data_IF_597163813909
#
_entry.id   IF_597163813909
#
_cell.length_a   1.000
_cell.length_b   1.000
_cell.length_c   1.000
_cell.angle_alpha   90.00
_cell.angle_beta   90.00
_cell.angle_gamma   90.00
#
_symmetry.space_group_name_H-M   'P 1'
#
loop_
_entity.id
_entity.type
_entity.pdbx_description
1 polymer ?
#
# COMPACT_ATOMS: atom_id res chain seq x y z
N UNK A 1 -25.91 8.29 -2.60
CA UNK A 1 -25.67 8.92 -1.44
C UNK A 1 -24.68 10.13 -1.94
N UNK A 2 -24.77 11.59 -1.90
CA UNK A 2 -24.22 13.15 -2.12
C UNK A 2 -23.10 13.01 -2.05
N UNK A 3 -22.10 13.51 -2.65
CA UNK A 3 -20.84 12.85 -2.72
C UNK A 3 -20.05 14.29 -2.06
N UNK A 4 -19.26 14.54 -1.23
CA UNK A 4 -18.57 15.39 -0.87
C UNK A 4 -17.56 15.95 -1.50
N UNK A 5 -17.58 17.18 -2.13
CA UNK A 5 -16.03 17.62 -2.52
C UNK A 5 -14.75 17.89 -1.97
N UNK A 6 -14.16 17.01 -2.20
CA UNK A 6 -12.70 16.78 -1.55
C UNK A 6 -12.16 18.23 -2.40
N UNK A 7 -11.41 18.55 -0.87
CA UNK A 7 -9.96 19.62 -1.58
C UNK A 7 -9.10 18.68 -2.35
N UNK A 8 -8.24 19.59 -3.48
CA UNK A 8 -6.78 19.05 -4.08
C UNK A 8 -5.99 19.08 -2.66
N UNK A 9 -5.60 19.35 -1.76
CA UNK A 9 -5.17 19.23 -0.64
C UNK A 9 -5.22 17.89 0.27
N UNK A 10 -6.87 17.59 0.15
CA UNK A 10 -7.53 16.61 0.96
C UNK A 10 -6.99 15.27 0.30
N UNK A 11 -7.50 15.51 -1.14
CA UNK A 11 -7.22 14.33 -2.04
C UNK A 11 -5.72 14.00 -2.32
N UNK A 12 -4.90 14.72 -2.35
CA UNK A 12 -3.05 14.46 -2.21
C UNK A 12 -2.57 14.18 -0.28
N UNK A 13 -2.95 14.47 0.28
CA UNK A 13 -2.86 14.09 1.41
C UNK A 13 -3.72 12.35 1.72
N UNK A 14 -4.63 12.27 1.56
CA UNK A 14 -5.07 10.86 1.39
C UNK A 14 -4.21 10.23 0.57
N UNK A 15 -3.74 10.43 -0.76
CA UNK A 15 -2.77 9.72 -1.43
C UNK A 15 -1.17 9.16 -0.74
N UNK A 16 -1.05 9.97 0.15
CA UNK A 16 0.40 9.83 0.98
C UNK A 16 -0.02 9.18 2.17
N UNK A 17 -1.55 8.72 2.92
CA UNK A 17 -2.15 7.83 3.84
C UNK A 17 -2.00 6.75 3.26
N UNK A 18 -2.69 6.54 1.65
CA UNK A 18 -2.88 5.23 1.57
C UNK A 18 -1.32 4.65 0.92
N UNK A 19 -0.34 5.01 0.70
CA UNK A 19 1.12 4.71 0.81
C UNK A 19 1.44 4.09 2.06
N UNK A 20 1.15 5.10 3.07
CA UNK A 20 1.43 4.56 4.77
C UNK A 20 0.45 3.73 5.33
N UNK A 21 -0.67 3.58 5.09
CA UNK A 21 -1.36 2.22 5.37
C UNK A 21 -1.05 0.75 4.71
N UNK A 22 -0.21 1.04 3.13
CA UNK A 22 0.54 -0.02 2.50
C UNK A 22 1.52 -0.39 3.20
N UNK A 23 2.43 0.40 3.93
CA UNK A 23 3.67 0.51 4.13
C UNK A 23 3.20 -0.66 5.75
N UNK A 24 2.18 -0.47 6.67
CA UNK A 24 1.70 -0.88 7.39
C UNK A 24 1.39 -1.99 7.44
N UNK A 25 0.62 -2.67 6.56
CA UNK A 25 0.24 -3.52 5.88
C UNK A 25 1.00 -4.58 5.71
N UNK A 26 1.99 -4.44 5.24
CA UNK A 26 3.41 -5.25 4.65
C UNK A 26 4.56 -5.25 5.92
N UNK A 27 4.30 -4.39 7.27
CA UNK A 27 4.67 -4.71 8.33
C UNK A 27 4.52 -5.47 9.23
N UNK A 28 2.92 -5.82 9.05
CA UNK A 28 1.67 -6.68 9.98
C UNK A 28 2.08 -7.89 9.28
N UNK A 29 2.30 -8.00 8.04
CA UNK A 29 2.69 -9.72 7.39
C UNK A 29 4.53 -10.11 8.39
N UNK A 30 5.01 -9.09 7.60
CA UNK A 30 6.37 -9.33 8.30
C UNK A 30 6.59 -9.70 9.31
N UNK A 31 5.31 -9.25 10.58
CA UNK A 31 5.41 -9.55 12.24
C UNK A 31 5.29 -10.51 12.30
N UNK A 32 3.97 -11.07 11.59
CA UNK A 32 3.25 -12.86 11.89
C UNK A 32 4.22 -13.64 10.78
N UNK A 33 5.12 -13.56 10.06
CA UNK A 33 6.17 -14.14 9.65
C UNK A 33 7.17 -14.69 10.36
N UNK A 34 7.91 -13.10 11.65
CA UNK A 34 9.28 -13.26 12.54
C UNK A 34 8.27 -14.11 13.79
N UNK A 35 6.58 -14.04 14.13
CA UNK A 35 6.35 -14.36 15.46
C UNK A 35 6.56 -16.00 14.96
N UNK A 36 5.93 -16.53 13.99
CA UNK A 36 5.77 -17.98 13.39
C UNK A 36 7.37 -18.20 13.20
N UNK A 37 8.46 -18.17 12.79
CA UNK A 37 9.65 -18.68 12.53
C UNK A 37 10.55 -18.78 13.38
N UNK A 38 10.81 -17.06 13.91
CA UNK A 38 11.96 -16.24 14.41
C UNK A 38 11.49 -16.74 16.20
N UNK A 39 10.27 -16.15 16.17
CA UNK A 39 9.91 -15.76 17.89
C UNK A 39 8.51 -16.37 18.22
N UNK A 40 8.53 -17.79 17.91
CA UNK A 40 7.50 -18.51 17.75
C UNK A 40 6.70 -18.99 19.31
N UNK A 41 7.87 -18.56 20.39
CA UNK A 41 7.93 -18.44 22.26
C UNK A 41 6.83 -16.98 22.08
N UNK A 42 6.63 -16.30 21.48
CA UNK A 42 6.13 -15.18 21.59
C UNK A 42 4.49 -14.81 20.69
N UNK A 43 4.38 -16.09 20.37
CA UNK A 43 3.03 -16.41 19.20
C UNK A 43 2.17 -16.24 20.07
N UNK A 44 0.56 -15.05 19.78
CA UNK A 44 -0.25 -15.11 20.95
C UNK A 44 -0.17 -14.07 21.73
N UNK A 45 1.12 -13.94 22.01
CA UNK A 45 1.63 -12.64 23.63
C UNK A 45 1.76 -11.06 22.58
N UNK A 46 2.53 -11.43 21.68
CA UNK A 46 2.56 -9.83 20.95
C UNK A 46 1.36 -10.09 19.39
N UNK A 47 0.72 -8.97 19.83
CA UNK A 47 -0.15 -8.78 18.62
C UNK A 47 0.47 -8.13 17.49
N UNK A 48 0.26 -8.62 16.42
CA UNK A 48 1.08 -7.90 15.13
C UNK A 48 0.57 -6.85 14.69
N UNK A 49 -1.02 -6.09 14.84
CA UNK A 49 -1.52 -5.00 14.29
C UNK A 49 -0.72 -4.17 15.20
N UNK A 50 -0.56 -4.40 16.47
CA UNK A 50 0.17 -3.13 17.32
C UNK A 50 1.53 -2.64 17.14
N UNK A 51 1.66 -1.65 16.01
CA UNK A 51 3.28 -1.34 15.69
C UNK A 51 3.56 0.14 16.08
N UNK A 52 4.96 0.01 16.84
CA UNK A 52 5.44 0.80 17.51
C UNK A 52 6.74 0.83 16.92
N UNK A 53 7.73 1.61 17.35
CA UNK A 53 9.02 1.94 16.60
C UNK A 53 9.99 0.76 17.05
N UNK A 54 10.06 -0.24 17.88
CA UNK A 54 10.45 -1.54 18.48
C UNK A 54 10.16 -2.70 17.60
N UNK A 55 8.20 -2.97 17.12
CA UNK A 55 8.51 -3.89 15.67
C UNK A 55 9.09 -3.54 14.58
N UNK A 56 9.40 -2.36 14.18
CA UNK A 56 10.33 -1.70 13.12
C UNK A 56 11.59 -2.84 13.34
N UNK A 57 12.46 -2.21 14.75
CA UNK A 57 13.60 -2.45 14.16
C UNK A 57 14.00 -3.87 14.52
N UNK A 58 12.55 -4.54 14.54
CA UNK A 58 12.75 -6.23 14.85
C UNK A 58 12.61 -6.68 13.52
N UNK A 59 11.64 -5.78 12.78
CA UNK A 59 11.34 -6.50 10.99
C UNK A 59 12.76 -6.20 10.40
N UNK A 60 13.37 -4.84 10.44
CA UNK A 60 14.88 -4.72 10.00
C UNK A 60 15.65 -5.50 10.45
N UNK A 61 15.92 -6.32 11.51
CA UNK A 61 16.96 -7.10 12.33
C UNK A 61 16.49 -8.64 11.48
N UNK A 62 15.70 -8.66 11.25
CA UNK A 62 15.61 -10.05 10.38
C UNK A 62 16.61 -10.74 9.51
N UNK A 63 16.28 -11.87 10.11
CA UNK A 63 17.30 -12.66 9.36
C UNK A 63 16.45 -13.80 7.86
N UNK A 64 14.85 -13.82 7.89
CA UNK A 64 13.93 -14.15 7.23
C UNK A 64 13.71 -13.38 5.93
N UNK A 65 14.58 -14.14 4.64
CA UNK A 65 14.52 -14.10 3.73
C UNK A 65 13.39 -13.22 3.01
N UNK A 66 12.00 -13.79 3.31
CA UNK A 66 10.61 -13.30 3.11
C UNK A 66 10.69 -11.76 3.70
N UNK A 67 10.83 -11.65 5.23
CA UNK A 67 10.79 -10.46 5.80
C UNK A 67 11.47 -9.18 5.37
N UNK A 68 12.74 -9.53 4.71
CA UNK A 68 13.70 -9.07 4.13
C UNK A 68 13.21 -8.31 3.03
N UNK A 69 12.45 -9.35 2.11
CA UNK A 69 11.95 -9.08 0.70
C UNK A 69 10.53 -7.92 1.06
N UNK A 70 9.67 -8.31 2.37
CA UNK A 70 8.80 -7.24 2.80
C UNK A 70 9.67 -5.49 2.87
N UNK A 71 11.05 -6.12 3.90
CA UNK A 71 11.10 -4.59 4.31
C UNK A 71 11.38 -3.65 3.32
N UNK A 72 12.23 -4.36 2.00
CA UNK A 72 12.51 -3.54 0.85
C UNK A 72 11.68 -2.68 0.28
N UNK A 73 9.94 -3.56 0.22
CA UNK A 73 8.60 -2.47 -0.32
C UNK A 73 8.58 -1.63 0.83
N UNK A 74 8.65 -1.98 2.10
CA UNK A 74 8.66 -0.85 2.81
C UNK A 74 9.35 0.58 3.04
N UNK A 75 10.67 0.30 2.58
CA UNK A 75 11.47 1.41 2.76
C UNK A 75 11.39 2.00 1.06
N UNK A 76 10.77 1.27 0.13
CA UNK A 76 10.33 2.06 -1.28
C UNK A 76 9.60 2.82 -1.24
N UNK A 77 8.17 2.39 -0.30
CA UNK A 77 7.27 3.11 0.03
C UNK A 77 7.47 4.49 1.00
N UNK A 78 8.37 4.69 2.05
CA UNK A 78 8.75 5.39 2.87
C UNK A 78 9.54 6.39 1.88
N UNK A 79 10.24 6.47 0.99
CA UNK A 79 11.46 7.22 0.07
C UNK A 79 9.89 7.82 -0.96
N UNK A 80 9.21 7.07 -1.40
CA UNK A 80 8.34 7.02 -2.15
C UNK A 80 7.30 8.73 -2.08
N UNK A 81 6.74 8.59 -0.69
CA UNK A 81 6.13 8.99 0.35
C UNK A 81 6.67 10.38 0.34
N UNK A 82 8.25 10.48 0.92
CA UNK A 82 9.09 11.87 1.48
C UNK A 82 9.18 12.62 -0.15
N UNK A 83 9.72 11.70 -1.00
CA UNK A 83 9.29 12.34 -2.58
C UNK A 83 8.02 13.21 -3.29
N UNK A 84 7.42 12.45 -2.92
CA UNK A 84 5.91 12.62 -3.14
C UNK A 84 5.55 13.77 -2.45
N UNK A 85 5.57 14.33 -1.29
CA UNK A 85 5.04 15.30 -0.14
C UNK A 85 6.30 16.28 -0.33
N UNK A 86 7.06 16.18 -1.03
CA UNK A 86 8.26 17.15 -1.47
C UNK A 86 7.77 17.63 -3.01
N UNK A 87 7.35 16.47 -3.86
CA UNK A 87 6.91 17.39 -5.27
C UNK A 87 5.55 18.51 -5.03
N UNK A 88 4.71 18.31 -3.97
CA UNK A 88 3.55 18.71 -3.49
C UNK A 88 3.54 19.52 -2.29
N UNK A 89 5.13 20.15 -2.02
CA UNK A 89 5.16 20.96 -0.71
C UNK A 89 3.97 21.05 0.15
N UNK A 90 4.02 19.64 0.32
CA UNK A 90 3.00 19.46 1.76
C UNK A 90 4.01 18.85 3.11
N UNK A 91 3.40 19.39 4.28
CA UNK A 91 4.07 18.71 5.69
C UNK A 91 3.32 17.50 5.78
N UNK A 92 4.70 16.77 5.99
CA UNK A 92 4.34 15.07 6.86
C UNK A 92 3.31 15.57 8.22
N UNK A 93 3.83 16.27 9.00
CA UNK A 93 2.80 16.00 10.06
C UNK A 93 1.37 16.52 9.90
N UNK A 94 1.27 17.80 9.18
CA UNK A 94 0.21 17.99 8.55
C UNK A 94 -0.76 17.16 7.91
N UNK A 95 -0.44 16.41 6.92
CA UNK A 95 -0.69 15.40 6.27
C UNK A 95 -1.35 14.35 7.04
N UNK A 96 -0.15 13.75 7.94
CA UNK A 96 -0.89 12.56 8.61
C UNK A 96 -2.29 12.87 9.47
N UNK A 97 -2.01 13.89 10.06
CA UNK A 97 -3.45 14.48 10.99
C UNK A 97 -4.56 15.26 10.23
N UNK A 98 -4.35 14.79 9.35
CA UNK A 98 -5.65 15.48 7.77
C UNK A 98 -7.01 14.18 8.20
N UNK A 99 -8.02 14.55 8.80
CA UNK A 99 -8.84 13.76 9.43
C UNK A 99 -10.08 13.18 8.21
N UNK A 100 -9.90 14.34 7.28
CA UNK A 100 -10.95 13.79 6.08
C UNK A 100 -9.98 13.16 4.61
N UNK A 101 -8.95 13.60 4.89
CA UNK A 101 -7.85 12.63 3.98
C UNK A 101 -7.90 11.25 4.60
N UNK A 102 -7.61 11.14 6.16
CA UNK A 102 -7.76 9.62 6.49
C UNK A 102 -9.24 8.70 6.44
N UNK A 103 -10.12 9.65 6.37
CA UNK A 103 -11.47 8.76 6.21
C UNK A 103 -11.57 8.35 4.76
N UNK A 104 -11.37 9.63 3.98
CA UNK A 104 -10.96 8.87 2.18
C UNK A 104 -9.84 7.60 2.28
N UNK A 105 -8.96 7.92 2.98
CA UNK A 105 -7.87 6.83 2.41
C UNK A 105 -8.51 5.76 3.18
N UNK A 106 -8.61 5.29 4.26
CA UNK A 106 -9.38 4.60 4.88
C UNK A 106 -10.53 3.75 4.43
N UNK A 107 -11.54 4.82 3.49
CA UNK A 107 -12.67 4.31 2.74
C UNK A 107 -12.44 3.35 1.65
N UNK A 108 -11.23 3.95 0.75
CA UNK A 108 -10.44 3.00 -0.11
C UNK A 108 -9.55 2.29 0.11
N UNK A 109 -8.54 2.45 1.44
CA UNK A 109 -8.29 1.06 1.66
C UNK A 109 -8.95 -0.03 2.35
N UNK A 110 -9.57 -0.06 2.68
CA UNK A 110 -10.51 -1.21 3.41
C UNK A 110 -11.67 -1.68 2.22
N UNK A 111 -11.54 -1.07 0.69
CA UNK A 111 -12.54 -1.66 0.07
C UNK A 111 -11.31 -2.83 -0.43
N UNK A 112 -10.12 -2.95 -0.57
CA UNK A 112 -9.07 -3.73 -0.90
C UNK A 112 -8.61 -4.78 -0.15
N UNK A 113 -8.25 -4.08 1.18
CA UNK A 113 -7.50 -4.86 2.41
C UNK A 113 -8.37 -5.44 2.95
N UNK A 114 -9.22 -7.10 3.31
CA UNK A 114 -9.51 -7.58 3.87
C UNK A 114 -9.00 -8.40 5.01
N UNK A 115 -9.51 -8.49 6.50
CA UNK A 115 -8.75 -9.28 7.83
C UNK A 115 -8.64 -10.81 7.14
N UNK A 116 -7.44 -11.12 6.74
CA UNK A 116 -7.74 -12.95 6.57
C UNK A 116 -7.26 -13.81 7.51
N UNK A 117 -7.60 -14.62 7.86
CA UNK A 117 -7.36 -15.50 8.87
C UNK A 117 -6.07 -16.79 8.86
N UNK A 118 -5.33 -15.70 9.45
CA UNK A 118 -3.68 -16.94 8.95
C UNK A 118 -3.18 -17.36 9.74
N UNK A 119 -3.33 -18.85 10.04
CA UNK A 119 -2.92 -19.43 10.91
C UNK A 119 -1.72 -20.17 10.33
N UNK A 120 -0.50 -20.68 10.45
CA UNK A 120 0.34 -20.97 10.38
C UNK A 120 1.06 -20.59 8.74
N UNK A 121 2.48 -20.96 8.86
CA UNK A 121 3.18 -19.93 7.47
C UNK A 121 2.88 -20.27 6.23
N UNK A 122 2.34 -21.45 5.86
CA UNK A 122 2.10 -21.55 4.57
C UNK A 122 0.35 -20.31 3.77
N UNK A 123 -0.33 -20.36 4.99
CA UNK A 123 -1.51 -18.98 4.94
C UNK A 123 -0.71 -18.32 5.06
N UNK A 124 0.23 -17.36 6.14
CA UNK A 124 0.99 -16.40 5.82
C UNK A 124 1.05 -15.73 4.71
N UNK A 125 1.93 -16.98 3.91
CA UNK A 125 2.64 -16.61 2.62
C UNK A 125 1.46 -16.43 1.56
N UNK A 126 0.47 -16.86 2.08
CA UNK A 126 -0.79 -16.86 0.73
C UNK A 126 -1.40 -15.37 1.18
N UNK A 127 -1.63 -15.30 2.68
CA UNK A 127 -1.78 -13.76 2.40
C UNK A 127 -0.97 -12.29 2.01
N UNK A 128 0.28 -13.05 1.96
CA UNK A 128 1.45 -11.95 1.31
C UNK A 128 1.07 -11.88 0.23
N UNK A 129 0.79 -13.27 -0.63
CA UNK A 129 0.31 -12.77 -2.42
C UNK A 129 -0.51 -11.69 -2.41
N UNK A 130 -1.68 -12.37 -1.66
CA UNK A 130 -2.42 -11.69 -2.26
C UNK A 130 -2.70 -9.99 -1.69
N UNK A 131 -2.10 -9.82 -0.19
CA UNK A 131 -1.87 -8.53 0.01
C UNK A 131 -1.04 -7.31 -1.31
N UNK A 132 0.06 -8.07 -1.44
CA UNK A 132 0.55 -7.27 -2.82
C UNK A 132 -0.26 -7.30 -4.02
N UNK A 133 -1.08 -8.14 -4.43
CA UNK A 133 -2.15 -7.80 -5.55
C UNK A 133 -3.38 -7.03 -4.91
N UNK A 134 -3.99 -6.94 -3.97
CA UNK A 134 -4.70 -5.54 -3.68
C UNK A 134 -3.82 -4.27 -3.41
N UNK A 135 -2.36 -4.01 -2.58
CA UNK A 135 -1.63 -2.91 -2.77
C UNK A 135 -1.64 -2.37 -4.08
N UNK A 136 -1.85 -3.42 -5.30
CA UNK A 136 -1.52 -2.70 -6.49
C UNK A 136 -2.79 -1.88 -6.97
N UNK A 137 -3.66 -2.59 -6.71
CA UNK A 137 -5.48 -1.69 -6.11
C UNK A 137 -5.28 -0.89 -6.00
N UNK A 138 -4.96 -0.65 -4.52
CA UNK A 138 -5.03 0.59 -3.97
C UNK A 138 -3.81 1.32 -4.32
N UNK A 139 -2.80 1.28 -5.12
CA UNK A 139 -1.93 2.87 -5.93
C UNK A 139 -3.20 2.97 -7.04
N UNK A 140 -3.80 2.03 -7.58
CA UNK A 140 -4.20 2.55 -8.59
C UNK A 140 -5.62 3.58 -8.65
N UNK A 141 -6.35 3.36 -7.53
CA UNK A 141 -7.27 4.00 -6.59
C UNK A 141 -6.41 5.60 -6.31
N UNK A 142 -5.14 4.98 -5.85
CA UNK A 142 -4.77 6.79 -5.69
C UNK A 142 -4.63 7.64 -6.79
N UNK A 143 -4.01 6.72 -8.12
CA UNK A 143 -3.67 7.36 -9.27
C UNK A 143 -5.18 7.89 -9.46
N UNK A 144 -6.27 7.31 -9.76
CA UNK A 144 -7.56 7.93 -10.05
C UNK A 144 -8.01 8.99 -9.33
N UNK A 145 -7.85 8.99 -8.20
CA UNK A 145 -8.07 10.44 -7.12
C UNK A 145 -7.14 11.07 -7.97
N UNK A 146 -6.13 11.41 -8.04
CA UNK A 146 -5.40 12.33 -8.73
C UNK A 146 -5.28 12.79 -9.89
N UNK A 147 -6.23 11.87 -10.83
CA UNK A 147 -6.48 12.27 -12.77
C UNK A 147 -8.12 12.69 -12.51
N UNK A 148 -8.59 12.03 -11.55
CA UNK A 148 -10.10 12.60 -11.65
C UNK A 148 -10.24 14.28 -10.65
N UNK A 149 -9.45 14.79 -10.07
CA UNK A 149 -10.14 15.35 -8.86
C UNK A 149 -10.96 15.27 -8.33
N UNK A 150 -11.29 14.33 -7.93
CA UNK A 150 -12.31 13.45 -6.92
C UNK A 150 -13.45 13.34 -7.43
N UNK A 151 -13.53 13.09 -9.39
CA UNK A 151 -14.91 12.56 -9.43
C UNK A 151 -14.69 10.98 -9.29
N UNK A 152 -16.55 10.84 -9.38
CA UNK A 152 -16.94 9.18 -8.96
C UNK A 152 -16.09 8.02 -9.27
N UNK A 153 -15.40 7.66 -8.57
CA UNK A 153 -14.74 6.44 -8.98
C UNK A 153 -15.73 5.42 -9.37
N UNK A 154 -15.62 5.05 -11.10
CA UNK A 154 -16.50 4.62 -11.85
C UNK A 154 -17.11 3.01 -11.30
N UNK A 155 -18.19 2.80 -10.81
CA UNK A 155 -18.82 1.52 -10.51
C UNK A 155 -18.24 0.64 -12.19
N UNK A 156 -18.26 0.95 -13.10
CA UNK A 156 -18.04 0.07 -14.18
C UNK A 156 -16.09 -0.50 -13.77
N UNK A 157 -15.31 0.29 -13.81
CA UNK A 157 -14.19 0.50 -13.31
C UNK A 157 -13.45 -1.12 -11.89
N UNK A 158 -15.08 -0.70 -11.11
CA UNK A 158 -14.59 -1.57 -10.17
C UNK A 158 -14.85 -2.92 -10.66
N UNK A 159 -15.78 -3.14 -11.29
CA UNK A 159 -16.26 -4.51 -12.13
C UNK A 159 -15.07 -5.15 -13.07
N UNK A 160 -14.01 -4.18 -13.34
CA UNK A 160 -13.14 -4.47 -14.23
C UNK A 160 -11.81 -4.66 -13.19
N UNK A 161 -11.78 -5.08 -12.15
CA UNK A 161 -11.49 -5.48 -10.77
C UNK A 161 -10.07 -6.41 -11.31
N UNK A 162 -9.65 -6.89 -12.33
CA UNK A 162 -9.19 -8.04 -13.07
C UNK A 162 -8.46 -7.47 -14.30
N UNK A 163 -8.42 -6.26 -14.74
CA UNK A 163 -7.87 -6.17 -16.10
C UNK A 163 -6.75 -5.13 -15.74
N UNK A 164 -5.45 -5.96 -15.48
CA UNK A 164 -4.14 -5.12 -15.30
C UNK A 164 -3.79 -4.78 -16.81
N UNK A 165 -4.49 -4.76 -18.17
CA UNK A 165 -4.71 -4.15 -19.84
C UNK A 165 -5.09 -2.55 -19.33
N UNK A 166 -6.17 -2.62 -18.69
CA UNK A 166 -6.86 -1.47 -18.70
C UNK A 166 -6.08 -0.55 -17.50
N UNK A 167 -5.46 -1.10 -16.68
CA UNK A 167 -4.69 -0.32 -16.07
C UNK A 167 -3.20 0.33 -16.64
N UNK A 168 -2.45 -1.00 -17.60
CA UNK A 168 -1.57 -0.75 -18.06
C UNK A 168 -1.38 -0.04 -19.08
N UNK A 169 -2.94 0.13 -19.54
CA UNK A 169 -3.40 0.78 -20.76
C UNK A 169 -3.64 2.02 -20.59
N UNK A 170 -4.13 2.79 -19.40
CA UNK A 170 -4.42 3.99 -18.46
C UNK A 170 -2.35 3.99 -18.71
N UNK A 171 -1.77 3.21 -18.35
CA UNK A 171 -0.06 3.90 -18.53
C UNK A 171 0.50 3.83 -19.23
N UNK A 172 -0.20 2.91 -20.54
CA UNK A 172 0.81 3.51 -21.96
C UNK A 172 0.02 4.06 -22.99
N UNK A 173 -1.27 4.37 -22.47
CA UNK A 173 -2.12 5.47 -23.63
C UNK A 173 -2.01 6.88 -22.83
N UNK A 174 -1.20 6.89 -21.56
CA UNK A 174 -0.40 7.77 -21.41
C UNK A 174 1.02 7.68 -22.00
N UNK A 175 1.26 7.61 -23.34
CA UNK A 175 2.51 7.98 -23.95
C UNK A 175 3.15 9.11 -23.78
N UNK A 176 2.95 10.07 -22.87
CA UNK A 176 3.47 10.87 -22.16
C UNK A 176 2.92 11.19 -21.14
N UNK A 177 3.28 10.64 -19.84
CA UNK A 177 2.76 11.20 -18.28
C UNK A 177 3.33 13.08 -18.54
N UNK A 178 4.19 13.12 -19.49
CA UNK A 178 4.73 14.65 -18.60
C UNK A 178 5.87 15.04 -17.99
N UNK A 179 6.10 15.40 -17.39
CA UNK A 179 6.89 16.35 -16.17
C UNK A 179 5.77 15.47 -14.97
N UNK A 180 4.94 14.62 -14.96
CA UNK A 180 3.79 14.99 -13.84
C UNK A 180 4.52 13.67 -12.97
N UNK A 181 5.31 14.60 -12.02
CA UNK A 181 6.10 13.66 -11.07
C UNK A 181 5.33 12.56 -10.31
N UNK A 182 4.09 13.07 -9.75
CA UNK A 182 3.56 12.51 -8.46
C UNK A 182 2.52 10.58 -9.46
N UNK A 183 2.24 10.88 -10.57
CA UNK A 183 1.84 9.43 -11.19
C UNK A 183 3.05 8.85 -11.42
N UNK A 184 4.48 9.22 -11.84
CA UNK A 184 5.77 8.03 -11.61
C UNK A 184 6.04 8.40 -10.09
N UNK A 185 5.45 8.55 -9.28
CA UNK A 185 5.98 7.66 -8.15
C UNK A 185 4.70 6.65 -7.29
N UNK A 186 3.59 7.05 -7.79
CA UNK A 186 2.54 5.80 -7.71
C UNK A 186 3.07 4.86 -8.54
N UNK A 187 3.49 4.83 -9.62
CA UNK A 187 3.64 3.50 -10.95
C UNK A 187 5.07 3.19 -10.37
N UNK A 188 5.85 4.15 -9.79
CA UNK A 188 6.70 3.11 -8.81
C UNK A 188 6.57 1.98 -7.64
N UNK A 189 5.69 2.85 -7.19
CA UNK A 189 5.01 1.78 -5.67
C UNK A 189 4.40 0.23 -6.40
N UNK A 190 3.65 0.85 -7.49
CA UNK A 190 2.76 0.00 -8.50
C UNK A 190 3.70 -1.31 -9.03
N UNK A 191 4.90 -1.17 -9.32
CA UNK A 191 6.29 -1.94 -10.00
C UNK A 191 6.83 -2.58 -8.70
N UNK A 192 7.00 -1.91 -7.81
CA UNK A 192 7.53 -2.56 -6.57
C UNK A 192 6.41 -3.88 -5.91
N UNK A 193 5.08 -3.08 -5.88
CA UNK A 193 3.87 -4.27 -5.26
C UNK A 193 4.05 -5.60 -6.41
N UNK A 194 4.25 -5.19 -8.02
CA UNK A 194 3.96 -6.22 -8.53
C UNK A 194 5.45 -7.24 -8.76
N UNK A 195 6.69 -7.04 -8.02
CA UNK A 195 7.63 -7.26 -8.01
C UNK A 195 7.63 -8.36 -6.51
N UNK A 196 7.36 -7.52 -5.53
CA UNK A 196 6.66 -8.12 -4.47
C UNK A 196 6.08 -9.35 -4.65
N UNK A 197 4.82 -9.15 -5.52
CA UNK A 197 3.96 -10.25 -5.78
C UNK A 197 4.19 -11.73 -6.51
N UNK A 198 5.11 -11.56 -7.37
CA UNK A 198 5.70 -12.41 -8.16
C UNK A 198 7.27 -13.06 -7.25
N UNK A 199 7.75 -12.19 -6.59
CA UNK A 199 8.79 -12.74 -5.59
C UNK A 199 8.39 -13.88 -4.66
N UNK A 200 6.64 -13.49 -4.36
CA UNK A 200 6.47 -14.32 -2.98
C UNK A 200 6.13 -16.45 -4.06
N UNK A 201 6.26 -15.88 -5.36
CA UNK A 201 5.98 -17.63 -6.05
C UNK A 201 7.48 -18.49 -5.68
N UNK A 202 8.45 -17.72 -5.19
CA UNK A 202 9.74 -18.76 -4.71
C UNK A 202 9.78 -18.92 -3.16
N UNK A 203 8.18 -19.14 -2.42
CA UNK A 203 8.20 -19.68 -0.96
C UNK A 203 7.00 -20.24 -0.94
N UNK A 204 6.57 -20.80 -1.73
CA UNK A 204 5.19 -21.84 -2.57
C UNK A 204 6.09 -23.00 -2.55
#
# INVERSE_FOLDING_TARGET
MAFQHFSDHTLRAAIAQLMSFSSFEICKYGMMVILEKEMTDLKGTVDPETFTGVEFDLLEASEDPLVKMLMKSVKAIDETIATYLMINSMDDFEVMNDDDANKLASHIFNNFISNWEEDGYENIVHGIHYMYLNLRFVMYSAAQLYIQEGAEMDAELYEERWNMDTLLSVVDDVEDFGDEKNLLQLFHLFEVFNAGYNGITHFF
#
